data_IF_358908300426
#
_entry.id   IF_358908300426
#
_cell.length_a   1.000
_cell.length_b   1.000
_cell.length_c   1.000
_cell.angle_alpha   90.00
_cell.angle_beta   90.00
_cell.angle_gamma   90.00
#
_symmetry.space_group_name_H-M   'P 1'
#
loop_
_entity.id
_entity.type
_entity.pdbx_description
1 polymer ?
#
# COMPACT_ATOMS: atom_id res chain seq x y z
N UNK A 1 24.67 10.07 74.67
CA UNK A 1 25.92 9.93 73.61
C UNK A 1 25.68 8.54 73.17
N UNK A 2 25.52 7.57 72.18
CA UNK A 2 25.71 6.35 71.67
C UNK A 2 24.46 5.30 71.42
N UNK A 3 23.77 5.07 70.28
CA UNK A 3 23.20 4.05 69.70
C UNK A 3 24.21 2.39 69.95
N UNK A 4 23.17 1.18 70.18
CA UNK A 4 23.19 0.08 69.21
C UNK A 4 22.58 -0.70 69.51
N UNK A 5 21.49 -1.38 68.90
CA UNK A 5 20.51 -2.55 69.23
C UNK A 5 20.90 -3.37 68.14
N UNK A 6 21.57 -4.61 67.72
CA UNK A 6 22.10 -5.20 66.46
C UNK A 6 21.04 -6.12 66.36
N UNK A 7 21.03 -6.12 64.70
CA UNK A 7 20.40 -7.42 63.71
C UNK A 7 19.00 -7.48 64.13
N UNK A 8 17.97 -6.65 63.11
CA UNK A 8 16.92 -8.37 62.35
C UNK A 8 17.64 -8.28 60.87
N UNK A 9 17.49 -9.85 60.85
CA UNK A 9 17.82 -10.29 59.41
C UNK A 9 16.42 -9.92 58.70
N UNK A 10 16.65 -9.62 57.33
CA UNK A 10 15.63 -9.77 56.04
C UNK A 10 16.14 -10.66 55.37
N UNK A 11 15.63 -12.13 55.10
CA UNK A 11 16.15 -12.45 53.56
C UNK A 11 15.30 -11.99 52.85
N UNK A 12 14.98 -10.56 51.57
CA UNK A 12 14.21 -10.66 51.07
C UNK A 12 14.70 -12.15 49.86
N UNK A 13 13.73 -13.48 49.93
CA UNK A 13 13.78 -13.98 48.98
C UNK A 13 13.52 -13.60 47.63
N UNK A 14 14.02 -13.12 46.64
CA UNK A 14 13.07 -12.26 45.50
C UNK A 14 13.04 -13.60 44.33
N UNK A 15 11.97 -14.07 44.47
CA UNK A 15 11.44 -14.79 43.32
C UNK A 15 11.36 -14.35 41.98
N UNK A 16 12.27 -14.36 41.04
CA UNK A 16 12.44 -14.07 39.51
C UNK A 16 10.66 -15.37 38.77
N UNK A 17 9.82 -14.22 39.14
CA UNK A 17 9.30 -14.66 37.98
C UNK A 17 9.22 -14.32 36.48
N UNK A 18 10.15 -15.26 35.67
CA UNK A 18 9.96 -14.78 34.38
C UNK A 18 8.83 -15.02 33.74
N UNK A 19 8.58 -13.65 33.63
CA UNK A 19 7.02 -14.19 32.33
C UNK A 19 7.32 -14.14 31.21
N UNK A 20 7.30 -15.12 30.74
CA UNK A 20 7.47 -15.25 29.47
C UNK A 20 6.50 -15.00 28.59
N UNK A 21 6.16 -13.53 27.80
CA UNK A 21 5.27 -13.27 26.85
C UNK A 21 5.00 -14.09 25.74
N UNK A 22 4.15 -14.64 24.99
CA UNK A 22 3.76 -15.34 24.57
C UNK A 22 3.02 -14.21 23.30
N UNK A 23 3.87 -13.65 22.48
CA UNK A 23 3.39 -13.29 21.83
C UNK A 23 2.46 -14.07 20.22
N UNK A 24 1.56 -14.22 20.74
CA UNK A 24 0.62 -14.73 19.47
C UNK A 24 0.52 -13.98 18.07
N UNK A 25 1.00 -15.43 17.72
CA UNK A 25 1.69 -14.89 16.28
C UNK A 25 0.23 -14.98 15.42
N UNK A 26 -0.09 -13.39 15.20
CA UNK A 26 -1.42 -12.86 14.30
C UNK A 26 -1.12 -13.79 13.09
N UNK A 27 -2.19 -15.09 12.66
CA UNK A 27 -2.64 -15.41 11.47
C UNK A 27 -2.29 -14.41 10.71
N UNK A 28 -2.23 -14.76 9.16
CA UNK A 28 -2.01 -13.52 8.12
C UNK A 28 -3.47 -13.43 7.35
N UNK A 29 -4.07 -12.28 8.02
CA UNK A 29 -5.01 -11.31 8.30
C UNK A 29 -5.31 -11.60 6.58
N UNK A 30 -6.37 -12.07 5.74
CA UNK A 30 -6.63 -12.18 4.57
C UNK A 30 -6.86 -10.78 3.88
N UNK A 31 -6.92 -10.69 2.58
CA UNK A 31 -7.00 -9.66 1.90
C UNK A 31 -8.12 -8.85 2.90
N UNK A 32 -8.02 -7.30 3.02
CA UNK A 32 -8.64 -6.55 3.95
C UNK A 32 -9.34 -5.42 2.83
N UNK A 33 -9.17 -5.19 1.51
CA UNK A 33 -9.39 -4.44 0.49
C UNK A 33 -9.56 -4.99 -0.73
N UNK A 34 -10.44 -4.62 -1.72
CA UNK A 34 -10.40 -5.05 -2.87
C UNK A 34 -10.20 -3.55 -3.99
N UNK A 35 -9.30 -4.31 -5.21
CA UNK A 35 -8.93 -2.82 -6.00
C UNK A 35 -9.62 -3.31 -6.96
N UNK A 36 -10.25 -2.84 -7.84
CA UNK A 36 -10.76 -2.50 -9.48
C UNK A 36 -9.62 -1.33 -10.33
N UNK A 37 -9.21 -1.80 -11.28
CA UNK A 37 -8.26 -0.91 -11.65
C UNK A 37 -8.57 -0.77 -13.17
N UNK A 38 -9.03 0.03 -14.03
CA UNK A 38 -8.93 0.14 -15.83
C UNK A 38 -8.69 1.27 -16.22
N UNK A 39 -8.11 1.26 -17.61
CA UNK A 39 -7.70 2.54 -18.09
C UNK A 39 -9.01 2.80 -19.09
N UNK A 40 -9.33 4.13 -19.12
CA UNK A 40 -10.75 4.43 -20.35
C UNK A 40 -10.27 4.41 -21.39
N UNK A 41 -10.96 3.72 -21.98
CA UNK A 41 -10.74 3.24 -23.85
C UNK A 41 -10.22 5.05 -24.36
N UNK A 42 -9.40 4.61 -25.66
CA UNK A 42 -8.99 6.38 -25.62
C UNK A 42 -8.62 7.47 -24.99
N UNK A 43 -8.37 7.22 -23.98
CA UNK A 43 -8.07 8.61 -23.05
C UNK A 43 -7.06 8.25 -22.42
N UNK A 44 -6.34 9.30 -21.92
CA UNK A 44 -5.49 9.18 -20.37
C UNK A 44 -5.89 8.64 -19.23
N UNK A 45 -7.48 8.74 -19.06
CA UNK A 45 -8.01 8.42 -17.71
C UNK A 45 -7.80 6.84 -17.29
N UNK A 46 -7.64 6.89 -15.82
CA UNK A 46 -7.81 5.83 -15.19
C UNK A 46 -8.75 5.70 -13.89
N UNK A 47 -9.49 5.02 -14.22
CA UNK A 47 -10.88 4.39 -13.68
C UNK A 47 -9.87 3.50 -12.28
N UNK A 48 -10.15 3.86 -10.66
CA UNK A 48 -9.40 3.26 -9.52
C UNK A 48 -10.93 3.28 -8.63
N UNK A 49 -11.45 1.80 -8.49
CA UNK A 49 -12.12 1.47 -7.10
C UNK A 49 -11.77 0.91 -6.27
N UNK A 50 -12.38 0.96 -5.00
CA UNK A 50 -11.87 0.30 -3.89
C UNK A 50 -13.53 -0.10 -3.10
N UNK A 51 -13.30 -1.19 -2.33
CA UNK A 51 -13.98 -1.95 -1.35
C UNK A 51 -13.71 -2.54 -0.82
N UNK A 52 -14.01 -1.86 0.91
CA UNK A 52 -13.36 -2.27 2.05
C UNK A 52 -14.92 -2.53 2.88
N UNK A 53 -13.92 -3.10 4.44
CA UNK A 53 -15.26 -2.50 5.55
C UNK A 53 -14.61 -1.90 6.03
N UNK A 54 -16.31 -1.25 6.68
CA UNK A 54 -16.18 -0.12 7.50
C UNK A 54 -15.41 -0.33 8.53
N UNK A 55 -14.43 1.16 9.45
CA UNK A 55 -13.59 1.11 9.60
C UNK A 55 -11.86 0.98 9.68
N UNK A 56 -11.80 0.48 8.61
CA UNK A 56 -10.59 0.30 7.62
C UNK A 56 -10.57 1.88 6.69
N UNK A 57 -8.77 2.14 7.00
CA UNK A 57 -8.71 3.25 6.15
C UNK A 57 -7.59 2.52 4.55
N UNK A 58 -7.80 3.17 3.51
CA UNK A 58 -7.01 2.77 2.27
C UNK A 58 -6.28 4.09 1.86
N UNK A 59 -4.82 4.31 1.46
CA UNK A 59 -4.47 5.08 0.73
C UNK A 59 -3.95 4.87 -0.28
N UNK A 60 -4.62 5.60 -1.65
CA UNK A 60 -3.80 5.41 -2.48
C UNK A 60 -2.91 6.36 -3.15
N UNK A 61 -1.29 6.19 -3.50
CA UNK A 61 -0.41 6.95 -4.26
C UNK A 61 -0.53 6.43 -5.38
N UNK A 62 -0.24 7.97 -6.30
CA UNK A 62 0.26 7.69 -7.36
C UNK A 62 1.90 8.09 -7.51
N UNK A 63 2.63 6.81 -8.05
CA UNK A 63 3.93 6.85 -7.73
C UNK A 63 4.49 7.11 -9.79
N UNK A 64 5.43 7.82 -10.09
CA UNK A 64 6.09 7.91 -11.07
C UNK A 64 7.46 7.21 -10.91
N UNK A 65 8.50 7.05 -11.82
CA UNK A 65 9.28 5.63 -12.11
C UNK A 65 10.79 5.96 -11.44
N UNK A 66 10.71 6.85 -11.00
CA UNK A 66 11.51 7.35 -9.72
C UNK A 66 11.26 6.83 -8.67
N UNK A 67 9.59 6.45 -8.01
CA UNK A 67 9.03 5.85 -6.78
C UNK A 67 9.39 6.95 -5.68
N UNK A 68 8.77 8.34 -6.51
CA UNK A 68 8.45 9.54 -5.75
C UNK A 68 6.82 9.71 -6.34
N UNK A 69 6.36 10.07 -5.15
CA UNK A 69 4.79 9.89 -4.89
C UNK A 69 4.62 11.26 -5.20
N UNK A 70 3.82 11.54 -6.63
CA UNK A 70 3.25 12.92 -7.36
C UNK A 70 1.49 13.22 -6.86
N UNK A 71 0.77 11.99 -6.38
CA UNK A 71 -0.44 12.36 -6.01
C UNK A 71 -0.79 11.49 -4.58
N UNK A 72 -1.72 11.84 -3.61
CA UNK A 72 -2.04 10.83 -2.42
C UNK A 72 -3.74 11.38 -2.67
N UNK A 73 -4.51 9.85 -1.94
CA UNK A 73 -6.05 10.23 -1.58
C UNK A 73 -6.12 9.13 -0.65
N UNK A 74 -7.00 9.71 -0.09
CA UNK A 74 -7.08 8.60 1.60
C UNK A 74 -8.41 8.17 1.59
N UNK A 75 -8.85 7.07 0.86
CA UNK A 75 -10.29 6.53 1.61
C UNK A 75 -10.24 6.04 3.16
N UNK A 76 -11.11 7.31 3.82
CA UNK A 76 -11.69 7.28 5.17
C UNK A 76 -12.50 6.08 5.52
N UNK A 77 -12.33 5.85 7.03
CA UNK A 77 -12.86 4.84 7.59
C UNK A 77 -14.92 4.68 7.92
N UNK A 78 -14.84 5.79 7.09
CA UNK A 78 -16.30 5.73 6.88
C UNK A 78 -17.13 4.88 5.78
N UNK A 79 -16.43 5.40 5.01
CA UNK A 79 -16.61 4.85 3.47
C UNK A 79 -16.08 3.60 3.17
N UNK A 80 -17.13 2.67 2.42
CA UNK A 80 -16.74 0.81 2.73
C UNK A 80 -16.63 0.93 0.88
N UNK A 81 -16.80 2.09 -0.24
CA UNK A 81 -16.64 2.08 -1.27
C UNK A 81 -15.96 3.46 -1.92
N UNK A 82 -14.97 3.54 -2.56
CA UNK A 82 -14.60 4.41 -3.10
C UNK A 82 -14.51 3.96 -4.73
N UNK A 83 -14.72 4.94 -5.74
CA UNK A 83 -14.57 5.40 -6.66
C UNK A 83 -13.94 6.80 -7.59
N UNK A 84 -12.53 6.66 -8.35
CA UNK A 84 -12.33 8.04 -8.77
C UNK A 84 -11.71 7.86 -10.23
N UNK A 85 -11.89 8.66 -11.02
CA UNK A 85 -11.31 9.02 -12.35
C UNK A 85 -9.96 9.81 -12.42
N UNK A 86 -8.77 8.95 -12.27
CA UNK A 86 -7.58 9.63 -12.01
C UNK A 86 -7.16 10.75 -13.96
N UNK A 87 -7.03 11.61 -13.97
CA UNK A 87 -6.69 12.32 -15.49
C UNK A 87 -5.44 12.19 -15.59
N UNK A 88 -4.71 11.68 -16.19
CA UNK A 88 -2.95 11.61 -15.95
C UNK A 88 -2.32 12.19 -17.33
N UNK A 89 -3.04 13.13 -17.91
CA UNK A 89 -3.34 13.92 -18.98
C UNK A 89 -2.18 15.17 -18.84
N UNK A 90 -0.64 15.60 -19.19
CA UNK A 90 -0.03 16.45 -19.51
C UNK A 90 1.03 15.75 -18.05
N UNK A 91 0.79 14.46 -17.24
CA UNK A 91 2.22 13.61 -17.92
C UNK A 91 3.14 13.44 -18.20
N UNK A 92 4.43 13.06 -18.09
CA UNK A 92 5.34 12.81 -18.91
C UNK A 92 5.06 11.14 -19.39
N UNK A 93 5.83 10.54 -20.60
CA UNK A 93 5.48 9.53 -21.22
C UNK A 93 6.54 8.41 -20.19
N UNK A 94 5.99 7.43 -19.50
CA UNK A 94 6.89 6.73 -18.55
C UNK A 94 6.06 5.75 -17.75
N UNK A 95 6.88 5.35 -16.87
CA UNK A 95 6.04 3.93 -16.11
C UNK A 95 5.36 4.53 -14.77
N UNK A 96 4.29 4.58 -14.37
CA UNK A 96 3.38 5.26 -13.29
C UNK A 96 3.20 3.76 -12.73
N UNK A 97 3.12 4.04 -10.88
CA UNK A 97 2.59 3.10 -9.94
C UNK A 97 1.45 3.56 -9.26
N UNK A 98 0.02 2.69 -9.27
CA UNK A 98 -0.66 3.20 -8.08
C UNK A 98 -0.33 1.97 -7.55
N UNK A 99 0.02 2.83 -6.06
CA UNK A 99 0.26 1.93 -4.91
C UNK A 99 -0.95 2.26 -3.64
N UNK A 100 -1.76 1.00 -3.54
CA UNK A 100 -3.04 1.26 -2.75
C UNK A 100 -2.66 0.41 -1.43
N UNK A 101 -2.65 0.97 0.14
CA UNK A 101 -2.46 0.35 1.48
C UNK A 101 -2.86 0.94 2.45
N UNK A 102 -2.80 -0.14 3.38
CA UNK A 102 -3.88 0.38 4.78
C UNK A 102 -2.51 0.32 5.58
N UNK A 103 -1.55 0.14 5.37
CA UNK A 103 -0.49 -0.12 6.41
C UNK A 103 -0.32 -1.07 6.87
N UNK A 104 -1.12 -2.38 6.70
CA UNK A 104 -0.67 -3.70 7.00
C UNK A 104 -1.29 -4.61 5.20
N UNK A 105 -1.13 -3.96 4.45
CA UNK A 105 -1.25 -5.17 3.12
C UNK A 105 -0.76 -3.50 1.93
N UNK A 106 -0.32 -3.86 0.67
CA UNK A 106 -0.16 -3.40 -0.21
C UNK A 106 -0.72 -3.71 -1.40
N UNK A 107 -1.12 -3.51 -2.68
CA UNK A 107 -1.58 -3.53 -3.57
C UNK A 107 -1.09 -2.39 -4.92
N UNK A 108 -0.26 -2.71 -5.89
CA UNK A 108 0.39 -2.02 -6.56
C UNK A 108 0.06 -2.36 -7.67
N UNK A 109 -0.49 -1.43 -8.96
CA UNK A 109 -0.76 -1.67 -10.43
C UNK A 109 -0.12 -0.69 -11.19
N UNK A 110 0.25 -1.21 -12.18
CA UNK A 110 1.70 -0.72 -13.00
C UNK A 110 1.00 -0.10 -14.30
N UNK A 111 0.72 1.26 -14.76
CA UNK A 111 0.56 2.10 -15.84
C UNK A 111 1.31 2.53 -16.56
N UNK A 112 1.80 2.31 -17.93
CA UNK A 112 2.49 2.81 -18.97
C UNK A 112 2.00 3.93 -19.98
N UNK A 113 2.03 5.16 -19.73
CA UNK A 113 1.76 6.35 -20.82
C UNK A 113 2.71 6.95 -21.74
N UNK A 114 1.97 6.62 -22.62
CA UNK A 114 2.78 6.66 -24.34
C UNK A 114 1.56 7.53 -25.01
N UNK A 115 2.00 8.68 -25.48
CA UNK A 115 1.39 9.69 -26.01
C UNK A 115 1.66 9.42 -27.76
N UNK A 116 2.71 8.39 -28.26
CA UNK A 116 3.14 8.36 -29.23
C UNK A 116 2.42 7.11 -29.89
N UNK A 117 1.49 7.47 -31.04
CA UNK A 117 1.31 5.66 -31.27
C UNK A 117 2.17 5.42 -32.49
N UNK A 118 2.75 4.00 -32.49
CA UNK A 118 4.14 3.62 -33.40
C UNK A 118 3.30 3.65 -34.91
N UNK A 119 4.36 4.11 -35.35
CA UNK A 119 4.18 4.38 -36.86
C UNK A 119 4.51 3.18 -37.72
N UNK A 120 3.62 2.32 -37.93
CA UNK A 120 4.04 1.41 -38.95
C UNK A 120 5.25 1.62 -40.56
N UNK A 121 6.32 1.08 -39.97
CA UNK A 121 7.58 1.43 -41.07
C UNK A 121 7.70 0.26 -41.42
N UNK A 122 7.14 0.32 -43.06
CA UNK A 122 7.71 -1.03 -44.03
C UNK A 122 7.01 -2.39 -43.53
N UNK A 123 6.18 -2.05 -44.85
CA UNK A 123 5.59 -4.00 -45.10
C UNK A 123 6.60 -4.04 -46.16
N UNK A 124 7.18 -5.43 -46.15
CA UNK A 124 7.45 -6.23 -47.12
C UNK A 124 6.49 -7.06 -47.52
N UNK A 125 6.56 -6.92 -48.82
CA UNK A 125 5.66 -7.42 -49.65
C UNK A 125 6.57 -9.24 -50.33
N UNK A 126 6.08 -10.08 -49.95
CA UNK A 126 6.22 -11.85 -49.51
C UNK A 126 5.43 -12.07 -50.92
N UNK A 127 6.15 -11.86 -52.21
CA UNK A 127 5.86 -12.44 -53.01
C UNK A 127 5.83 -14.35 -53.47
N UNK A 128 4.75 -14.75 -53.38
CA UNK A 128 4.79 -16.49 -53.48
C UNK A 128 4.38 -17.11 -54.71
N UNK A 129 5.94 -17.72 -55.60
CA UNK A 129 5.62 -18.13 -56.79
C UNK A 129 4.82 -19.57 -56.49
#
# INVERSE_FOLDING_TARGET
MKKQVKNFALALVAGLFTFTAVSATELPEGKTFDVGMYRVVNTMKINVMIAKEQGNWVEIRLKNDKNETIYVEVVNRKATQFAKKFDLQGLEDGKYRFEITNGKETITKEVNLQTKVPTVTDYRTVEVK
#
